data_IF_439387144993
#
_entry.id   IF_439387144993
#
_cell.length_a   1.000
_cell.length_b   1.000
_cell.length_c   1.000
_cell.angle_alpha   90.00
_cell.angle_beta   90.00
_cell.angle_gamma   90.00
#
_symmetry.space_group_name_H-M   'P 1'
#
loop_
_entity.id
_entity.type
_entity.pdbx_description
1 polymer ?
#
# COMPACT_ATOMS: atom_id res chain seq x y z
N UNK A 1 -31.56 -18.68 -32.44
CA UNK A 1 -31.42 -18.41 -30.84
C UNK A 1 -30.52 -17.21 -30.79
N UNK A 2 -31.11 -16.23 -29.61
CA UNK A 2 -30.38 -15.62 -29.26
C UNK A 2 -29.29 -15.66 -28.42
N UNK A 3 -28.20 -15.16 -28.60
CA UNK A 3 -26.81 -15.05 -27.77
C UNK A 3 -27.45 -14.77 -26.54
N UNK A 4 -27.38 -15.07 -25.24
CA UNK A 4 -27.78 -13.95 -24.08
C UNK A 4 -26.37 -14.33 -23.07
N UNK A 5 -25.69 -13.21 -23.93
CA UNK A 5 -24.48 -13.16 -23.04
C UNK A 5 -24.33 -11.96 -21.93
N UNK A 6 -24.32 -12.96 -20.69
CA UNK A 6 -24.45 -11.72 -19.62
C UNK A 6 -24.13 -10.41 -19.84
N UNK A 7 -24.74 -8.99 -19.36
CA UNK A 7 -24.00 -7.78 -19.27
C UNK A 7 -22.37 -7.75 -18.79
N UNK A 8 -21.04 -7.80 -19.43
CA UNK A 8 -19.78 -7.72 -18.60
C UNK A 8 -19.98 -6.31 -18.06
N UNK A 9 -20.55 -6.51 -16.37
CA UNK A 9 -20.03 -5.46 -15.78
C UNK A 9 -18.25 -4.81 -15.78
N UNK A 10 -18.30 -3.85 -16.17
CA UNK A 10 -16.96 -3.09 -16.43
C UNK A 10 -16.45 -3.30 -14.69
N UNK A 11 -15.37 -3.90 -14.42
CA UNK A 11 -14.39 -3.51 -13.16
C UNK A 11 -14.43 -2.20 -13.05
N UNK A 12 -14.48 -1.87 -11.88
CA UNK A 12 -13.94 -0.15 -11.61
C UNK A 12 -12.55 -0.55 -11.75
N UNK A 13 -11.92 1.16 -12.19
CA UNK A 13 -10.39 1.41 -12.69
C UNK A 13 -9.79 0.98 -11.63
N UNK A 14 -8.69 0.15 -11.52
CA UNK A 14 -7.60 -0.33 -10.63
C UNK A 14 -7.88 -2.33 -10.71
N UNK A 15 -9.28 -2.70 -10.86
CA UNK A 15 -8.89 -3.72 -11.20
C UNK A 15 -8.65 -4.59 -12.39
N UNK A 16 -7.75 -4.79 -12.44
CA UNK A 16 -6.43 -5.87 -13.88
C UNK A 16 -7.36 -7.02 -13.81
N UNK A 17 -7.86 -7.39 -14.89
CA UNK A 17 -8.22 -8.79 -15.79
C UNK A 17 -7.59 -10.09 -14.73
N UNK A 18 -8.54 -10.71 -13.48
CA UNK A 18 -7.56 -11.72 -12.92
C UNK A 18 -8.23 -12.90 -13.75
N UNK A 19 -7.10 -14.06 -13.26
CA UNK A 19 -5.93 -13.50 -12.81
C UNK A 19 -4.44 -13.84 -13.40
N UNK A 20 -4.14 -12.56 -12.97
CA UNK A 20 -2.39 -11.92 -13.00
C UNK A 20 -1.56 -12.93 -12.74
N UNK A 21 -0.21 -12.99 -13.35
CA UNK A 21 0.57 -14.07 -13.25
C UNK A 21 0.59 -13.78 -11.38
N UNK A 22 0.79 -13.19 -11.15
CA UNK A 22 0.72 -12.71 -9.47
C UNK A 22 -0.13 -13.41 -8.65
N UNK A 23 -1.62 -13.21 -9.43
CA UNK A 23 -2.87 -13.28 -8.72
C UNK A 23 -2.61 -14.83 -8.62
N UNK A 24 -2.21 -15.96 -9.68
CA UNK A 24 -2.35 -16.98 -9.64
C UNK A 24 -1.01 -17.36 -9.15
N UNK A 25 -0.04 -17.13 -8.94
CA UNK A 25 0.47 -17.84 -7.64
C UNK A 25 0.40 -17.46 -6.26
N UNK A 26 -0.40 -16.29 -5.81
CA UNK A 26 -0.64 -16.47 -4.70
C UNK A 26 -2.01 -17.09 -4.47
N UNK A 27 -2.91 -17.31 -5.52
CA UNK A 27 -3.88 -18.54 -5.48
C UNK A 27 -3.60 -19.81 -5.08
N UNK A 28 -2.15 -20.01 -5.83
CA UNK A 28 -0.97 -21.25 -5.67
C UNK A 28 -1.17 -22.01 -4.12
N UNK A 29 -0.40 -20.29 -3.60
CA UNK A 29 -0.13 -20.47 -1.91
C UNK A 29 -1.52 -20.37 -1.03
N UNK A 30 -2.43 -20.53 -1.84
CA UNK A 30 -3.64 -20.29 -0.73
C UNK A 30 -4.21 -19.05 -0.43
N UNK A 31 -3.27 -17.68 -0.98
CA UNK A 31 -3.50 -16.39 -0.95
C UNK A 31 -4.21 -15.37 -2.04
N UNK A 32 -4.78 -14.66 -1.70
CA UNK A 32 -5.50 -13.70 -2.90
C UNK A 32 -4.74 -12.07 -2.50
N UNK A 33 -4.51 -11.45 -3.44
CA UNK A 33 -4.54 -10.08 -3.52
C UNK A 33 -5.52 -9.38 -3.50
N UNK A 34 -5.37 -8.13 -1.93
CA UNK A 34 -6.62 -7.33 -1.46
C UNK A 34 -6.11 -6.09 -2.33
N UNK A 35 -7.43 -5.76 -2.57
CA UNK A 35 -7.15 -4.18 -3.46
C UNK A 35 -7.11 -3.01 -2.27
N UNK A 36 -5.83 -2.14 -2.79
CA UNK A 36 -5.60 -0.97 -1.91
C UNK A 36 -5.19 0.30 -3.19
N UNK A 37 -5.43 1.63 -1.93
CA UNK A 37 -5.72 2.89 -2.79
C UNK A 37 -4.25 2.93 -3.54
N UNK A 38 -4.42 3.14 -4.36
CA UNK A 38 -3.24 3.53 -5.74
C UNK A 38 -2.64 5.00 -5.82
N UNK A 39 -2.67 5.34 -4.28
CA UNK A 39 -1.72 6.49 -4.22
C UNK A 39 -0.66 6.79 -3.05
N UNK A 40 -0.04 8.15 -3.11
CA UNK A 40 0.81 8.13 -2.49
C UNK A 40 1.07 7.44 -0.86
N UNK A 41 -0.11 7.15 -0.16
CA UNK A 41 -0.02 6.69 1.12
C UNK A 41 -0.20 5.15 0.60
N UNK A 42 -0.22 4.68 -0.43
CA UNK A 42 -0.56 2.80 -0.38
C UNK A 42 0.64 2.49 0.29
N UNK A 43 1.79 2.43 0.49
CA UNK A 43 2.46 1.87 1.18
C UNK A 43 1.66 1.61 3.09
N UNK A 44 1.17 2.57 3.45
CA UNK A 44 0.95 2.62 4.58
C UNK A 44 -0.82 2.19 4.77
N UNK A 45 -1.42 2.45 3.43
CA UNK A 45 -2.63 1.45 3.25
C UNK A 45 -2.56 0.31 3.75
N UNK A 46 -1.68 -0.68 2.66
CA UNK A 46 -1.35 -1.99 3.31
C UNK A 46 -0.86 -2.40 4.67
N UNK A 47 0.06 -1.41 4.88
CA UNK A 47 0.32 -2.04 6.20
C UNK A 47 -1.02 -1.66 7.49
N UNK A 48 -1.65 -0.68 7.16
CA UNK A 48 -2.84 -0.12 7.85
C UNK A 48 -3.95 -1.49 7.85
N UNK A 49 -3.96 -2.05 6.52
CA UNK A 49 -4.64 -3.36 6.64
C UNK A 49 -4.89 -4.32 7.09
N UNK A 50 -3.51 -4.66 6.69
CA UNK A 50 -2.99 -6.07 8.13
C UNK A 50 -2.66 -6.01 9.35
N UNK A 51 -2.71 -4.66 9.69
CA UNK A 51 -2.51 -4.64 11.27
C UNK A 51 -3.88 -4.34 11.68
N UNK A 52 -4.67 -3.50 10.77
CA UNK A 52 -6.06 -3.18 11.47
C UNK A 52 -7.11 -4.00 11.05
N UNK A 53 -6.95 -4.47 10.02
CA UNK A 53 -8.12 -4.91 9.14
C UNK A 53 -8.65 -3.89 8.00
N UNK A 54 -8.28 -2.74 8.19
CA UNK A 54 -8.98 -2.01 7.38
C UNK A 54 -7.82 -0.47 6.61
N UNK A 55 -7.81 -0.27 5.66
CA UNK A 55 -7.00 0.80 5.02
C UNK A 55 -7.44 2.43 5.69
N UNK A 56 -7.92 2.78 6.45
CA UNK A 56 -8.41 4.02 7.15
C UNK A 56 -7.52 4.82 7.95
N UNK A 57 -6.36 3.77 8.64
CA UNK A 57 -6.07 4.30 10.03
C UNK A 57 -4.13 4.40 9.38
N UNK A 58 -4.24 4.39 8.01
CA UNK A 58 -2.88 4.95 7.35
C UNK A 58 -1.84 6.02 7.43
N UNK A 59 -3.11 6.97 8.06
CA UNK A 59 -2.23 8.54 8.30
C UNK A 59 -1.41 8.00 9.85
N UNK A 60 -2.15 7.60 10.99
CA UNK A 60 -1.60 6.61 12.01
C UNK A 60 -0.60 6.03 11.94
N UNK A 61 -0.07 4.92 10.94
CA UNK A 61 0.42 4.23 10.42
C UNK A 61 1.67 5.02 10.26
N UNK A 62 1.92 5.84 9.37
CA UNK A 62 2.86 6.56 9.04
C UNK A 62 3.63 7.61 10.06
N UNK A 63 2.79 8.13 10.91
CA UNK A 63 3.14 9.30 12.00
C UNK A 63 3.65 8.10 12.74
N UNK A 64 3.49 6.78 13.05
CA UNK A 64 3.87 5.91 14.05
C UNK A 64 5.06 5.43 13.49
N UNK A 65 5.19 5.26 12.48
CA UNK A 65 6.44 5.23 11.88
C UNK A 65 7.63 6.42 12.10
N UNK A 66 7.18 7.45 11.35
CA UNK A 66 8.07 8.71 11.23
C UNK A 66 8.49 8.64 12.86
N UNK A 67 7.65 8.66 13.73
CA UNK A 67 8.16 8.65 15.59
C UNK A 67 9.00 7.70 15.67
N UNK A 68 8.94 6.29 15.06
CA UNK A 68 9.86 5.24 15.32
C UNK A 68 11.25 5.80 14.89
N UNK A 69 11.29 5.82 13.73
CA UNK A 69 12.41 6.68 13.08
C UNK A 69 13.12 7.59 13.75
N UNK A 70 12.49 8.53 14.30
CA UNK A 70 13.34 9.44 14.76
C UNK A 70 13.64 9.02 16.25
N UNK A 71 13.09 8.92 16.97
CA UNK A 71 13.28 7.94 18.71
C UNK A 71 14.66 7.03 18.05
N UNK A 72 14.86 6.38 16.82
CA UNK A 72 15.95 5.68 16.50
C UNK A 72 16.74 5.83 15.50
N UNK A 73 17.03 6.94 15.45
CA UNK A 73 17.91 7.90 14.40
C UNK A 73 19.31 7.20 14.11
N UNK A 74 19.59 7.08 15.29
CA UNK A 74 21.07 5.74 14.75
C UNK A 74 21.17 4.53 13.88
N UNK A 75 19.76 3.98 14.19
CA UNK A 75 19.46 2.43 13.16
C UNK A 75 19.18 3.21 11.42
N UNK A 76 18.66 4.24 11.60
CA UNK A 76 18.30 4.93 9.82
C UNK A 76 19.27 6.08 9.38
N UNK A 77 19.67 6.37 10.13
CA UNK A 77 20.62 7.75 9.71
C UNK A 77 21.92 6.72 8.11
N UNK A 78 22.21 5.95 8.80
CA UNK A 78 23.33 5.29 7.93
C UNK A 78 22.30 5.00 6.34
N UNK A 79 21.39 4.67 6.23
CA UNK A 79 20.81 4.25 4.90
C UNK A 79 19.91 5.79 4.38
N UNK A 80 20.12 6.57 4.73
CA UNK A 80 19.45 7.75 4.14
C UNK A 80 20.64 8.77 3.45
N UNK A 81 20.07 8.29 2.27
CA UNK A 81 20.83 9.52 1.58
C UNK A 81 21.32 10.98 1.49
N UNK A 82 20.32 11.47 2.18
CA UNK A 82 19.87 12.84 2.32
C UNK A 82 20.02 13.50 3.85
N UNK A 83 19.84 14.72 3.71
CA UNK A 83 20.04 14.77 5.73
C UNK A 83 18.81 14.23 5.85
N UNK A 84 19.38 13.63 6.97
CA UNK A 84 18.05 12.87 7.59
C UNK A 84 17.11 13.70 8.23
N UNK A 85 16.85 14.55 9.21
CA UNK A 85 15.60 15.30 9.73
C UNK A 85 15.32 16.13 8.20
N UNK A 86 15.67 16.14 6.94
CA UNK A 86 14.96 16.52 5.46
C UNK A 86 14.33 15.37 5.32
N UNK A 87 14.47 14.03 5.39
CA UNK A 87 14.14 13.02 4.88
C UNK A 87 12.96 12.80 5.50
N UNK A 88 13.05 12.78 6.97
CA UNK A 88 11.92 13.01 7.96
C UNK A 88 10.85 13.65 8.10
N UNK A 89 11.22 15.16 7.39
CA UNK A 89 10.26 16.06 7.40
C UNK A 89 9.38 15.66 5.99
N UNK A 90 10.04 15.48 5.21
CA UNK A 90 9.35 14.85 3.79
C UNK A 90 8.54 13.30 4.40
N UNK A 91 9.09 12.51 4.91
CA UNK A 91 8.17 11.30 5.27
C UNK A 91 6.96 11.32 6.24
N UNK A 92 7.01 12.86 6.94
CA UNK A 92 5.71 12.93 7.57
C UNK A 92 4.45 13.82 6.51
N UNK A 93 5.22 14.01 5.64
CA UNK A 93 3.76 14.29 4.20
C UNK A 93 3.05 13.27 3.94
N UNK A 94 1.76 13.67 3.97
CA UNK A 94 0.66 12.90 3.18
C UNK A 94 1.01 12.53 1.60
N UNK A 95 2.08 13.73 1.46
CA UNK A 95 2.31 13.31 -0.08
C UNK A 95 3.32 12.67 -0.70
N UNK A 96 3.72 11.79 0.52
CA UNK A 96 5.44 11.50 0.36
C UNK A 96 4.83 10.26 0.15
N UNK A 97 5.72 9.18 -0.76
CA UNK A 97 5.79 7.71 -0.92
C UNK A 97 7.01 7.24 0.33
N UNK A 98 5.88 6.21 0.29
CA UNK A 98 6.15 5.72 1.93
C UNK A 98 7.60 4.94 1.21
#
# INVERSE_FOLDING_TARGET
MGDNKPPKRGFGFGCRETPDIYDKFLQELGYYRKHTALDTSSLFRVVSEQQHGIQKYHEKVRKDCVMYMHSHKAQFVKDIKWGFEAYMNNMSRMRTHG
#
